data_IF_701709895032
#
_entry.id   IF_701709895032
#
_cell.length_a   1.000
_cell.length_b   1.000
_cell.length_c   1.000
_cell.angle_alpha   90.00
_cell.angle_beta   90.00
_cell.angle_gamma   90.00
#
_symmetry.space_group_name_H-M   'P 1'
#
loop_
_entity.id
_entity.type
_entity.pdbx_description
1 polymer ?
#
# COMPACT_ATOMS: atom_id res chain seq x y z
N UNK A 1 52.98 29.03 1.40
CA UNK A 1 52.63 28.92 3.19
C UNK A 1 51.72 30.40 2.92
N UNK A 2 50.47 29.38 3.67
CA UNK A 2 49.74 30.68 3.75
C UNK A 2 48.77 29.80 4.62
N UNK A 3 48.71 30.82 6.28
CA UNK A 3 48.03 30.62 7.62
C UNK A 3 46.92 29.41 7.40
N UNK A 4 46.51 28.76 8.49
CA UNK A 4 45.35 28.04 8.64
C UNK A 4 44.15 28.74 9.29
N UNK A 5 43.69 30.26 9.54
CA UNK A 5 42.82 30.90 9.84
C UNK A 5 41.80 31.11 8.88
N UNK A 6 41.97 31.26 7.68
CA UNK A 6 41.09 31.53 6.41
C UNK A 6 39.80 30.96 6.11
N UNK A 7 40.19 29.14 6.63
CA UNK A 7 38.69 28.40 5.67
C UNK A 7 37.82 28.26 6.75
N UNK A 8 37.48 28.13 8.14
CA UNK A 8 36.94 28.34 8.73
C UNK A 8 36.06 28.99 8.86
N UNK A 9 35.95 30.29 7.86
CA UNK A 9 35.00 31.67 7.86
C UNK A 9 34.22 31.59 6.55
N UNK A 10 34.12 30.67 5.86
CA UNK A 10 33.33 30.26 5.35
C UNK A 10 32.29 29.29 4.86
N UNK A 11 32.62 28.37 5.86
CA UNK A 11 31.52 27.05 5.73
C UNK A 11 30.57 27.52 7.08
N UNK A 12 30.42 29.25 7.78
CA UNK A 12 29.57 29.33 8.79
C UNK A 12 28.42 30.78 8.06
N UNK A 13 29.33 30.65 6.69
CA UNK A 13 28.23 31.84 6.03
C UNK A 13 27.50 31.28 5.11
N UNK A 14 27.47 30.16 4.98
CA UNK A 14 26.71 29.18 3.96
C UNK A 14 25.54 28.63 4.24
N UNK A 15 25.94 28.33 5.57
CA UNK A 15 24.70 27.67 6.86
C UNK A 15 23.88 28.81 6.98
N UNK A 16 24.03 29.85 7.49
CA UNK A 16 22.96 31.31 7.77
C UNK A 16 22.42 31.70 6.18
N UNK A 17 22.08 31.14 5.12
CA UNK A 17 21.57 31.84 3.50
C UNK A 17 20.50 31.02 3.26
N UNK A 18 20.24 29.43 3.80
CA UNK A 18 19.58 28.20 3.56
C UNK A 18 18.69 28.63 4.50
N UNK A 19 18.19 29.12 5.57
CA UNK A 19 17.07 29.25 6.57
C UNK A 19 16.21 30.47 6.39
N UNK A 20 16.08 31.36 5.25
CA UNK A 20 14.97 32.72 5.29
C UNK A 20 14.67 32.44 4.01
N UNK A 21 14.68 31.39 3.16
CA UNK A 21 13.91 31.40 2.31
C UNK A 21 12.79 30.67 2.50
N UNK A 22 11.87 30.45 3.10
CA UNK A 22 10.12 29.68 2.71
C UNK A 22 9.40 30.17 3.84
N UNK A 23 9.10 31.43 3.60
CA UNK A 23 7.45 31.78 3.96
C UNK A 23 7.39 32.47 3.08
N UNK A 24 6.21 32.58 2.65
CA UNK A 24 5.06 33.49 1.58
C UNK A 24 4.89 32.64 -0.09
N UNK A 25 4.08 32.81 -0.22
CA UNK A 25 2.59 32.91 -0.25
C UNK A 25 1.55 31.87 -0.78
N UNK A 26 0.21 31.37 -0.41
CA UNK A 26 -0.55 32.01 -1.34
C UNK A 26 -1.86 32.27 -0.71
N UNK A 27 -2.64 33.54 -0.33
CA UNK A 27 -3.73 33.30 0.20
C UNK A 27 -4.69 33.58 -1.06
N UNK A 28 -6.12 32.97 -0.55
CA UNK A 28 -7.28 33.11 -2.04
C UNK A 28 -7.40 33.95 -2.53
N UNK A 29 -7.98 34.05 -3.95
CA UNK A 29 -9.04 34.72 -4.23
C UNK A 29 -10.09 33.50 -4.92
N UNK A 30 -11.88 33.77 -4.87
CA UNK A 30 -12.53 33.42 -5.76
C UNK A 30 -13.19 33.85 -7.09
N UNK A 31 -13.37 33.18 -8.15
CA UNK A 31 -14.46 33.76 -9.18
C UNK A 31 -15.19 32.02 -10.07
N UNK A 32 -16.27 32.89 -10.77
CA UNK A 32 -17.34 32.01 -10.85
C UNK A 32 -18.23 30.99 -11.48
N UNK A 33 -18.62 30.70 -10.97
CA UNK A 33 -19.37 29.07 -11.38
C UNK A 33 -20.10 29.68 -13.02
N UNK A 34 -19.99 28.85 -14.07
CA UNK A 34 -20.91 28.36 -14.58
C UNK A 34 -21.69 26.96 -15.01
N UNK A 35 -22.80 26.61 -14.76
CA UNK A 35 -23.35 25.43 -14.85
C UNK A 35 -23.51 25.15 -16.24
N UNK A 36 -23.02 23.69 -16.68
CA UNK A 36 -24.29 22.87 -17.72
C UNK A 36 -24.31 21.19 -17.16
N UNK A 37 -25.57 20.57 -17.47
CA UNK A 37 -26.04 19.72 -16.97
C UNK A 37 -25.62 17.95 -17.51
N UNK A 38 -25.42 17.27 -16.99
CA UNK A 38 -25.37 15.66 -17.80
C UNK A 38 -24.16 14.80 -16.95
N UNK A 39 -25.14 13.38 -16.69
CA UNK A 39 -25.40 12.31 -16.09
C UNK A 39 -24.08 12.16 -15.06
N UNK A 40 -24.73 11.69 -13.72
CA UNK A 40 -24.72 11.53 -12.24
C UNK A 40 -24.50 9.66 -12.43
N UNK A 41 -23.02 9.98 -12.15
CA UNK A 41 -22.02 9.00 -11.65
C UNK A 41 -21.14 9.71 -10.42
N UNK A 42 -21.78 9.16 -9.30
CA UNK A 42 -20.79 9.95 -8.08
C UNK A 42 -19.60 9.49 -7.68
N UNK A 43 -19.08 10.76 -8.71
CA UNK A 43 -18.35 11.03 -8.31
C UNK A 43 -17.44 11.66 -6.86
N UNK A 44 -17.18 10.95 -5.53
CA UNK A 44 -16.55 11.58 -4.40
C UNK A 44 -15.51 12.28 -4.82
N UNK A 45 -15.17 13.74 -4.18
CA UNK A 45 -14.18 13.96 -4.85
C UNK A 45 -12.92 13.20 -4.04
N UNK A 46 -11.73 12.62 -4.42
CA UNK A 46 -10.69 11.77 -3.71
C UNK A 46 -10.32 12.93 -2.70
N UNK A 47 -10.43 12.28 -1.09
CA UNK A 47 -9.55 13.39 -0.68
C UNK A 47 -7.72 12.90 -0.52
N UNK A 48 -7.32 13.40 -0.54
CA UNK A 48 -5.74 13.52 -0.97
C UNK A 48 -5.27 12.92 0.29
N UNK A 49 -5.13 11.66 1.00
CA UNK A 49 -3.91 11.09 2.06
C UNK A 49 -2.82 12.22 2.25
N UNK A 50 -2.98 13.46 2.87
CA UNK A 50 -1.40 14.37 3.17
C UNK A 50 -1.07 13.09 5.00
N UNK A 51 -0.38 12.63 4.34
CA UNK A 51 0.63 11.92 5.63
C UNK A 51 1.87 12.75 5.44
N UNK A 52 1.80 13.89 5.41
CA UNK A 52 3.57 14.68 5.05
C UNK A 52 3.44 15.53 6.43
N UNK A 53 4.78 15.19 7.39
CA UNK A 53 5.75 15.35 8.26
C UNK A 53 6.50 14.40 8.88
N UNK A 54 6.11 13.29 9.07
CA UNK A 54 6.63 12.58 10.17
C UNK A 54 7.55 11.48 9.58
N UNK A 55 8.61 11.83 8.45
CA UNK A 55 8.92 10.31 8.17
C UNK A 55 10.72 10.50 7.74
N UNK A 56 11.11 11.54 7.83
CA UNK A 56 12.57 11.79 7.20
C UNK A 56 13.68 11.83 8.14
N UNK A 57 12.95 11.34 9.47
CA UNK A 57 13.79 11.51 10.76
C UNK A 57 14.47 9.73 11.31
N UNK A 58 13.89 9.36 10.43
CA UNK A 58 14.16 7.26 10.91
C UNK A 58 15.70 6.94 10.46
N UNK A 59 16.76 7.40 9.98
CA UNK A 59 17.61 6.93 9.36
C UNK A 59 19.17 7.88 9.55
N UNK A 60 19.43 8.82 10.70
CA UNK A 60 20.43 8.62 10.95
C UNK A 60 20.29 8.95 12.69
N UNK A 61 20.44 8.21 13.48
CA UNK A 61 20.90 8.31 14.87
C UNK A 61 21.25 6.56 15.36
N UNK A 62 22.31 6.97 16.42
CA UNK A 62 23.37 5.58 16.55
C UNK A 62 23.17 4.37 15.99
N UNK A 63 24.61 4.24 15.44
CA UNK A 63 24.44 2.79 14.55
C UNK A 63 24.15 1.59 15.17
N UNK A 64 23.54 0.79 15.89
CA UNK A 64 23.24 -0.56 16.12
C UNK A 64 21.97 -0.52 16.41
N UNK A 65 21.68 -0.42 17.82
CA UNK A 65 20.09 -0.52 18.14
C UNK A 65 18.90 -0.15 17.23
N UNK A 66 19.69 1.34 16.88
CA UNK A 66 18.18 1.73 15.62
C UNK A 66 17.94 1.64 14.54
N UNK A 67 19.23 0.77 13.99
CA UNK A 67 19.29 -0.31 13.27
C UNK A 67 18.62 -1.59 12.93
N UNK A 68 18.71 -2.11 14.26
CA UNK A 68 17.62 -3.03 14.62
C UNK A 68 16.49 -3.21 14.59
N UNK A 69 15.96 -1.57 15.07
CA UNK A 69 14.35 -1.42 15.01
C UNK A 69 13.95 -1.34 13.68
N UNK A 70 14.56 -0.76 12.81
CA UNK A 70 14.30 -0.37 11.46
C UNK A 70 14.11 -1.50 10.91
N UNK A 71 15.20 -2.47 11.08
CA UNK A 71 15.02 -3.67 10.37
C UNK A 71 13.67 -4.49 10.58
N UNK A 72 13.31 -4.90 11.79
CA UNK A 72 12.11 -5.22 12.24
C UNK A 72 10.78 -4.22 11.67
N UNK A 73 11.20 -3.23 11.87
CA UNK A 73 9.65 -2.43 10.83
C UNK A 73 10.07 -2.32 9.18
N UNK A 74 11.14 -2.89 9.29
CA UNK A 74 10.85 -3.06 7.67
C UNK A 74 10.67 -4.43 6.41
N UNK A 75 10.67 -5.50 7.71
CA UNK A 75 9.88 -6.65 7.77
C UNK A 75 8.86 -6.88 7.90
N UNK A 76 8.10 -6.63 8.95
CA UNK A 76 7.27 -5.83 9.04
C UNK A 76 6.43 -5.08 8.14
N UNK A 77 6.53 -3.99 7.46
CA UNK A 77 6.03 -3.56 6.60
C UNK A 77 6.28 -4.46 5.24
N UNK A 78 7.21 -4.96 5.01
CA UNK A 78 7.02 -5.82 3.68
C UNK A 78 6.19 -7.27 3.85
N UNK A 79 6.00 -7.82 5.44
CA UNK A 79 5.01 -8.93 5.61
C UNK A 79 3.54 -9.07 4.45
N UNK A 80 3.93 -10.15 4.08
CA UNK A 80 2.93 -10.50 3.09
C UNK A 80 1.94 -11.14 3.78
N UNK A 81 1.86 -11.75 4.87
CA UNK A 81 0.64 -11.79 5.54
C UNK A 81 -0.13 -10.60 5.83
N UNK A 82 0.40 -9.59 6.67
CA UNK A 82 -0.01 -8.44 7.01
C UNK A 82 -0.73 -7.66 5.52
N UNK A 83 0.00 -7.51 4.78
CA UNK A 83 -0.45 -7.59 3.48
C UNK A 83 -1.60 -8.18 3.13
N UNK A 84 -1.93 -9.36 3.27
CA UNK A 84 -2.92 -10.81 2.85
C UNK A 84 -3.93 -9.77 3.56
N UNK A 85 -3.83 -9.63 5.22
CA UNK A 85 -4.66 -9.28 5.82
C UNK A 85 -5.53 -7.72 5.20
N UNK A 86 -4.79 -7.13 4.72
CA UNK A 86 -5.13 -5.52 4.78
C UNK A 86 -6.33 -5.73 3.43
N UNK A 87 -5.90 -6.57 2.32
CA UNK A 87 -6.68 -6.75 0.94
C UNK A 87 -7.80 -7.83 1.35
N UNK A 88 -7.69 -8.72 2.31
CA UNK A 88 -9.14 -9.07 2.57
C UNK A 88 -10.00 -7.99 3.25
N UNK A 89 -9.60 -7.57 4.27
CA UNK A 89 -10.45 -6.39 4.76
C UNK A 89 -11.29 -5.57 3.62
N UNK A 90 -10.16 -5.16 2.73
CA UNK A 90 -10.82 -4.43 2.00
C UNK A 90 -11.73 -4.93 0.69
N UNK A 91 -11.48 -5.96 0.02
CA UNK A 91 -12.43 -6.49 -0.26
C UNK A 91 -13.73 -7.07 0.08
N UNK A 92 -13.50 -7.32 1.53
CA UNK A 92 -14.82 -7.37 2.63
C UNK A 92 -15.90 -6.32 2.46
N UNK A 93 -14.85 -5.18 2.85
CA UNK A 93 -15.83 -4.27 2.89
C UNK A 93 -16.66 -3.44 1.17
N UNK A 94 -15.56 -4.03 -0.19
CA UNK A 94 -15.95 -3.32 -1.40
C UNK A 94 -17.38 -4.64 -1.62
N UNK A 95 -17.26 -5.85 -0.67
CA UNK A 95 -18.65 -6.72 -0.80
C UNK A 95 -19.50 -6.27 -0.11
N UNK A 96 -19.47 -5.80 0.97
CA UNK A 96 -20.80 -5.47 1.76
C UNK A 96 -20.86 -4.33 1.49
N UNK A 97 -20.17 -3.26 0.36
CA UNK A 97 -20.94 -1.87 -0.53
C UNK A 97 -22.06 -3.01 -1.66
N UNK A 98 -21.17 -3.57 -2.14
CA UNK A 98 -22.00 -4.26 -2.92
C UNK A 98 -23.56 -4.59 -2.62
N UNK A 99 -23.65 -5.55 -1.71
CA UNK A 99 -24.60 -5.81 -1.04
C UNK A 99 -25.51 -5.01 -0.34
N UNK A 100 -24.87 -3.53 -0.04
CA UNK A 100 -25.46 -2.68 -0.01
C UNK A 100 -25.83 -2.19 1.68
N UNK A 101 -24.82 -2.65 2.42
CA UNK A 101 -24.04 -2.87 3.78
C UNK A 101 -23.21 -1.82 3.36
N UNK A 102 -23.06 0.10 3.31
CA UNK A 102 -21.74 0.18 3.27
C UNK A 102 -21.24 0.92 4.81
N UNK A 103 -22.04 0.52 5.79
CA UNK A 103 -22.16 1.31 7.19
C UNK A 103 -21.14 0.24 8.11
N UNK A 104 -21.61 -1.02 7.62
CA UNK A 104 -20.27 -1.80 7.93
C UNK A 104 -19.07 -2.02 7.61
N UNK A 105 -19.19 -1.46 6.58
CA UNK A 105 -17.65 -0.70 6.52
C UNK A 105 -17.30 0.25 6.79
N UNK A 106 -18.02 1.38 6.64
CA UNK A 106 -17.41 2.38 7.51
C UNK A 106 -17.35 2.21 9.22
N UNK A 107 -17.97 1.06 9.78
CA UNK A 107 -17.66 0.55 11.39
C UNK A 107 -16.13 0.12 11.66
N UNK A 108 -15.61 -0.81 10.27
CA UNK A 108 -14.41 -0.79 10.10
C UNK A 108 -13.27 0.36 10.27
N UNK A 109 -13.94 0.95 9.26
CA UNK A 109 -12.60 2.15 9.15
C UNK A 109 -12.62 3.28 10.47
N UNK A 110 -13.64 3.26 10.91
CA UNK A 110 -13.28 3.42 12.52
C UNK A 110 -12.57 2.90 13.38
N UNK A 111 -13.25 1.64 13.44
CA UNK A 111 -12.33 0.77 14.04
C UNK A 111 -10.73 0.84 13.96
N UNK A 112 -10.35 0.58 12.56
CA UNK A 112 -9.47 0.78 12.09
C UNK A 112 -8.30 1.79 12.31
N UNK A 113 -9.41 3.03 12.64
CA UNK A 113 -8.46 4.39 12.79
C UNK A 113 -8.18 5.00 11.36
N UNK A 114 -8.59 4.23 10.14
CA UNK A 114 -7.98 4.46 8.62
C UNK A 114 -9.14 4.96 7.84
N UNK A 115 -9.28 6.29 7.56
CA UNK A 115 -10.54 6.63 6.65
C UNK A 115 -10.15 6.75 5.22
N UNK A 116 -10.74 5.99 4.26
CA UNK A 116 -10.91 5.45 3.10
C UNK A 116 -10.21 4.77 2.89
N UNK A 117 -10.81 3.86 3.76
CA UNK A 117 -9.43 2.48 3.63
C UNK A 117 -10.41 1.48 2.62
N UNK A 118 -11.64 1.59 1.94
CA UNK A 118 -12.11 1.14 0.80
C UNK A 118 -10.99 1.49 -0.49
N UNK A 119 -10.99 2.56 -0.39
CA UNK A 119 -10.28 3.33 -1.80
C UNK A 119 -9.05 3.36 -2.05
N UNK A 120 -8.53 2.98 -0.87
CA UNK A 120 -7.16 2.70 -0.40
C UNK A 120 -6.17 1.81 -1.61
N UNK A 121 -4.92 2.50 -2.55
CA UNK A 121 -4.90 1.51 -3.67
C UNK A 121 -2.95 1.31 -3.29
N UNK A 122 -2.54 0.74 -1.92
CA UNK A 122 -0.83 0.81 -1.50
C UNK A 122 -0.69 -0.11 -0.31
N UNK A 123 0.42 -0.17 -0.08
CA UNK A 123 1.13 -1.09 0.89
C UNK A 123 1.50 -0.58 2.39
N UNK A 124 1.09 -1.41 3.04
CA UNK A 124 1.44 -0.64 4.83
C UNK A 124 0.39 -0.08 5.04
N UNK A 125 -1.02 0.16 5.01
CA UNK A 125 -2.06 0.47 5.53
C UNK A 125 -1.86 1.51 6.69
N UNK A 126 -1.77 2.48 7.39
CA UNK A 126 -1.16 3.32 8.36
C UNK A 126 -1.93 2.12 9.90
N UNK A 127 -3.31 1.31 10.26
CA UNK A 127 -3.24 0.71 11.46
C UNK A 127 -2.19 -0.27 11.38
N UNK A 128 -1.54 -0.90 10.30
CA UNK A 128 -0.63 -1.97 10.51
C UNK A 128 0.26 -1.83 11.66
N UNK A 129 0.90 -0.58 11.55
CA UNK A 129 1.67 -0.12 12.94
C UNK A 129 1.00 0.19 14.09
N UNK A 130 0.12 0.25 14.15
CA UNK A 130 -1.18 0.69 15.45
C UNK A 130 -1.18 -1.00 15.87
N UNK A 131 -1.23 -2.09 15.30
CA UNK A 131 -1.65 -3.41 15.42
C UNK A 131 0.10 -3.70 15.72
N UNK A 132 1.08 -2.98 15.85
CA UNK A 132 2.19 -3.82 15.80
C UNK A 132 2.65 -5.06 14.93
N UNK A 133 2.20 -4.33 13.80
CA UNK A 133 2.50 -5.25 12.37
C UNK A 133 2.45 -6.67 12.53
N UNK A 134 1.46 -7.45 13.33
CA UNK A 134 1.06 -8.71 13.47
C UNK A 134 -0.24 -8.60 12.47
N UNK A 135 -0.40 -9.86 11.64
CA UNK A 135 -0.97 -10.08 10.40
C UNK A 135 -2.27 -10.11 11.21
N UNK A 136 -2.81 -10.94 12.07
CA UNK A 136 -4.04 -11.29 13.05
C UNK A 136 -4.11 -10.34 14.13
N UNK A 137 -3.30 -9.66 14.48
CA UNK A 137 -3.88 -8.83 15.62
C UNK A 137 -5.11 -7.77 15.28
N UNK A 138 -5.27 -7.62 14.00
CA UNK A 138 -6.75 -6.35 13.80
C UNK A 138 -7.81 -7.50 14.20
N UNK A 139 -7.65 -8.82 13.46
CA UNK A 139 -8.71 -9.53 13.53
C UNK A 139 -8.86 -9.73 15.40
N UNK A 140 -7.93 -10.36 15.84
CA UNK A 140 -8.19 -10.38 17.04
C UNK A 140 -8.41 -9.52 17.96
N UNK A 141 -8.31 -8.38 17.82
CA UNK A 141 -8.92 -7.02 18.66
C UNK A 141 -10.51 -6.42 18.06
N UNK A 142 -10.61 -6.56 16.71
CA UNK A 142 -11.79 -7.26 16.56
C UNK A 142 -12.94 -7.91 16.68
N UNK A 143 -12.10 -9.41 17.43
CA UNK A 143 -13.14 -10.36 17.96
C UNK A 143 -13.10 -9.57 19.82
N UNK A 144 -12.45 -9.12 20.19
CA UNK A 144 -12.62 -8.78 21.79
C UNK A 144 -13.64 -7.37 21.67
N UNK A 145 -14.02 -7.14 20.78
CA UNK A 145 -15.38 -5.63 20.59
C UNK A 145 -16.74 -6.17 20.94
N UNK A 146 -17.23 -5.58 21.64
CA UNK A 146 -18.71 -5.65 22.31
C UNK A 146 -19.27 -5.65 20.64
N UNK A 147 -20.47 -6.80 20.51
CA UNK A 147 -21.48 -6.14 19.62
C UNK A 147 -22.21 -4.83 19.96
N UNK A 148 -22.18 -4.23 18.94
CA UNK A 148 -22.82 -2.93 18.40
C UNK A 148 -23.89 -2.17 17.65
N UNK A 149 -24.85 -1.30 17.74
CA UNK A 149 -25.69 -1.18 16.71
C UNK A 149 -25.10 0.22 16.18
N UNK A 150 -25.38 0.58 14.74
CA UNK A 150 -24.76 1.33 13.74
C UNK A 150 -26.16 1.68 13.67
N UNK A 151 -27.09 3.32 14.20
CA UNK A 151 -27.95 3.70 14.34
C UNK A 151 -27.85 4.68 12.59
N UNK A 152 -28.70 4.47 11.90
CA UNK A 152 -28.73 5.06 9.93
C UNK A 152 -30.13 5.84 9.98
N UNK A 153 -29.93 6.99 9.97
CA UNK A 153 -31.03 7.75 9.48
C UNK A 153 -31.41 8.34 8.18
N UNK A 154 -32.23 7.67 7.86
CA UNK A 154 -32.88 7.71 6.32
C UNK A 154 -33.48 9.03 6.39
N UNK A 155 -33.70 9.78 5.10
CA UNK A 155 -34.77 10.58 4.71
C UNK A 155 -35.85 9.78 4.44
N UNK A 156 -36.80 9.65 4.71
CA UNK A 156 -38.32 9.03 4.02
C UNK A 156 -38.65 9.31 2.44
N UNK A 157 -38.49 8.50 1.86
CA UNK A 157 -38.79 8.85 0.42
C UNK A 157 -40.25 9.98 0.42
N UNK A 158 -40.44 10.51 -0.37
CA UNK A 158 -41.96 11.59 -0.37
C UNK A 158 -42.42 12.51 0.62
N UNK A 159 -42.60 13.79 0.49
CA UNK A 159 -43.22 14.79 1.32
C UNK A 159 -45.17 14.27 1.49
N UNK A 160 -45.11 13.19 1.75
CA UNK A 160 -46.16 12.43 2.35
C UNK A 160 -47.20 11.36 1.35
N UNK A 161 -47.17 10.33 1.89
CA UNK A 161 -48.45 9.20 1.23
C UNK A 161 -49.49 9.63 2.17
N UNK A 162 -50.28 10.51 0.86
CA UNK A 162 -51.64 11.28 1.31
C UNK A 162 -52.20 12.18 0.70
N UNK A 163 -52.07 12.60 -0.75
CA UNK A 163 -52.08 13.68 -1.50
C UNK A 163 -52.07 15.33 -1.03
N UNK A 164 -50.97 15.52 0.09
CA UNK A 164 -50.65 16.81 0.84
C UNK A 164 -49.92 17.62 -0.52
N UNK A 165 -50.29 18.22 -0.50
CA UNK A 165 -49.69 19.66 -1.75
C UNK A 165 -47.71 19.84 -1.34
N UNK A 166 -47.18 19.73 -2.42
CA UNK A 166 -45.32 19.14 -2.34
C UNK A 166 -45.03 20.47 -1.89
N UNK A 167 -45.49 21.26 -2.17
CA UNK A 167 -44.57 23.00 -1.11
C UNK A 167 -45.64 23.74 -0.34
N UNK A 168 -45.89 22.58 0.57
CA UNK A 168 -46.44 22.67 1.68
C UNK A 168 -45.00 23.47 2.80
N UNK A 169 -44.72 24.80 3.38
CA UNK A 169 -43.35 24.90 4.18
C UNK A 169 -43.52 24.45 5.11
N UNK A 170 -44.62 24.00 5.93
CA UNK A 170 -45.06 23.68 6.99
C UNK A 170 -44.17 22.19 7.62
N UNK A 171 -44.00 21.38 5.84
CA UNK A 171 -44.02 19.81 6.12
C UNK A 171 -42.71 19.46 6.35
N UNK A 172 -42.48 19.05 7.95
CA UNK A 172 -41.06 18.92 8.73
C UNK A 172 -40.46 17.69 7.50
N UNK A 173 -39.26 17.69 7.92
CA UNK A 173 -38.64 16.65 6.93
C UNK A 173 -38.40 15.36 8.13
N UNK A 174 -38.91 13.99 7.88
CA UNK A 174 -39.16 13.02 8.26
C UNK A 174 -38.03 12.10 8.26
N UNK A 175 -37.25 11.79 9.45
CA UNK A 175 -35.95 11.06 9.18
C UNK A 175 -36.77 9.54 9.84
N UNK A 176 -36.09 8.17 9.09
CA UNK A 176 -36.42 7.13 9.98
C UNK A 176 -35.06 6.85 10.52
N UNK A 177 -35.01 6.16 11.14
CA UNK A 177 -33.98 5.65 11.95
C UNK A 177 -34.38 3.85 11.37
N UNK A 178 -32.99 3.50 11.18
CA UNK A 178 -32.95 2.18 11.17
C UNK A 178 -31.80 1.60 12.12
N UNK A 179 -31.73 0.81 12.87
CA UNK A 179 -30.85 -0.19 13.44
C UNK A 179 -30.25 -1.35 12.82
N UNK A 180 -28.63 -1.17 12.71
CA UNK A 180 -27.82 -1.96 12.03
C UNK A 180 -26.50 -2.19 12.88
N UNK A 181 -27.22 -3.80 13.06
CA UNK A 181 -26.06 -4.78 14.36
C UNK A 181 -24.99 -5.51 13.76
N UNK A 182 -24.19 -4.59 14.36
CA UNK A 182 -22.75 -5.34 14.48
C UNK A 182 -22.44 -6.23 15.22
N UNK A 183 -21.69 -7.60 14.60
CA UNK A 183 -21.48 -8.63 15.03
C UNK A 183 -19.31 -8.53 15.20
N UNK A 184 -19.10 -8.41 15.41
CA UNK A 184 -17.45 -8.07 15.25
C UNK A 184 -16.79 -9.25 15.06
N UNK A 185 -17.07 -10.80 15.93
CA UNK A 185 -16.73 -11.94 15.58
C UNK A 185 -17.88 -12.44 14.47
N UNK A 186 -18.66 -12.44 14.17
CA UNK A 186 -19.30 -12.61 12.73
C UNK A 186 -18.36 -11.93 11.71
N UNK A 187 -18.14 -10.43 11.73
CA UNK A 187 -17.54 -10.08 10.83
C UNK A 187 -15.87 -10.57 10.68
N UNK A 188 -15.16 -11.15 11.45
CA UNK A 188 -14.15 -11.63 11.39
C UNK A 188 -13.63 -12.97 11.20
N UNK A 189 -14.66 -13.67 11.23
CA UNK A 189 -15.36 -15.04 10.43
C UNK A 189 -15.43 -15.24 9.02
N UNK A 190 -15.72 -14.02 8.16
CA UNK A 190 -16.19 -13.68 7.31
C UNK A 190 -14.68 -12.86 6.68
N UNK A 191 -14.25 -12.08 7.09
CA UNK A 191 -13.01 -11.80 6.36
C UNK A 191 -11.97 -12.86 6.43
N UNK A 192 -11.56 -14.02 7.49
CA UNK A 192 -10.84 -14.71 7.45
C UNK A 192 -11.04 -16.36 6.03
N UNK A 193 -12.10 -15.83 5.91
CA UNK A 193 -12.79 -16.77 4.80
C UNK A 193 -12.48 -16.04 3.07
N UNK A 194 -12.89 -14.80 3.54
CA UNK A 194 -12.42 -13.68 1.83
C UNK A 194 -10.30 -13.98 1.76
N UNK A 195 -9.67 -14.01 2.64
CA UNK A 195 -8.37 -13.93 3.39
C UNK A 195 -8.02 -15.22 2.47
N UNK A 196 -8.23 -16.41 2.77
CA UNK A 196 -8.36 -17.75 2.19
C UNK A 196 -8.50 -17.49 0.96
N UNK A 197 -9.46 -17.13 0.78
CA UNK A 197 -9.83 -17.06 -0.71
C UNK A 197 -8.73 -16.09 -1.74
N UNK A 198 -8.27 -14.83 -1.26
CA UNK A 198 -7.54 -13.96 -2.19
C UNK A 198 -6.05 -15.21 -2.21
N UNK A 199 -5.56 -15.58 -0.67
CA UNK A 199 -4.39 -16.62 -0.71
C UNK A 199 -4.26 -17.68 -1.59
N UNK A 200 -5.61 -18.36 -1.99
CA UNK A 200 -5.16 -19.14 -3.16
C UNK A 200 -5.21 -18.82 -4.24
N UNK A 201 -5.73 -17.24 -4.68
CA UNK A 201 -5.52 -16.55 -6.10
C UNK A 201 -4.00 -16.54 -6.22
N UNK A 202 -3.40 -15.89 -5.17
CA UNK A 202 -2.16 -15.25 -5.00
C UNK A 202 -1.10 -16.63 -5.16
N UNK A 203 -1.42 -17.88 -4.87
CA UNK A 203 -0.84 -18.92 -5.25
C UNK A 203 -0.18 -18.82 -6.84
N UNK A 204 -1.25 -18.76 -7.61
CA UNK A 204 -1.04 -18.80 -9.27
C UNK A 204 -0.74 -17.52 -9.51
N UNK A 205 -1.16 -16.16 -8.61
CA UNK A 205 -0.27 -15.12 -9.68
C UNK A 205 1.15 -14.87 -8.85
N UNK A 206 1.69 -15.71 -7.90
CA UNK A 206 2.98 -14.92 -7.99
C UNK A 206 3.87 -16.05 -8.83
N UNK A 207 3.12 -16.98 -9.36
CA UNK A 207 4.13 -18.18 -10.00
C UNK A 207 4.16 -17.15 -11.33
N UNK A 208 2.84 -16.38 -11.87
CA UNK A 208 3.00 -15.55 -13.16
C UNK A 208 4.03 -14.65 -12.74
N UNK A 209 4.08 -13.79 -11.62
CA UNK A 209 4.97 -12.74 -11.40
C UNK A 209 5.96 -13.34 -12.00
N UNK A 210 6.72 -14.76 -11.27
CA UNK A 210 7.71 -15.59 -11.57
C UNK A 210 7.67 -15.61 -12.93
N UNK A 211 7.70 -15.78 -13.89
CA UNK A 211 7.64 -16.22 -15.15
C UNK A 211 7.68 -14.88 -15.78
N UNK A 212 7.01 -13.99 -15.53
CA UNK A 212 7.15 -12.17 -15.82
C UNK A 212 8.39 -12.04 -15.66
N UNK A 213 8.68 -11.84 -14.39
CA UNK A 213 10.46 -11.71 -13.76
C UNK A 213 11.29 -11.69 -14.60
N UNK A 214 10.96 -13.04 -14.89
CA UNK A 214 12.73 -13.67 -15.98
C UNK A 214 12.55 -13.32 -16.90
N UNK A 215 11.47 -12.53 -17.50
CA UNK A 215 11.56 -12.03 -19.35
C UNK A 215 12.39 -10.18 -19.28
N UNK A 216 12.11 -9.83 -17.60
CA UNK A 216 12.64 -8.52 -17.75
C UNK A 216 13.89 -8.18 -18.62
N UNK A 217 15.40 -8.98 -18.13
CA UNK A 217 16.19 -8.85 -18.69
C UNK A 217 16.15 -8.82 -20.04
N UNK A 218 15.77 -10.22 -20.36
CA UNK A 218 15.99 -10.56 -21.94
C UNK A 218 14.67 -9.23 -22.64
N UNK A 219 13.97 -8.78 -22.38
CA UNK A 219 13.12 -7.46 -22.79
C UNK A 219 13.89 -6.28 -23.08
N UNK A 220 14.56 -6.21 -22.25
CA UNK A 220 15.69 -4.84 -21.87
C UNK A 220 16.70 -5.05 -23.18
N UNK A 221 17.29 -6.15 -23.20
CA UNK A 221 18.39 -6.37 -24.00
C UNK A 221 18.17 -6.62 -25.60
N UNK A 222 16.35 -6.54 -25.60
CA UNK A 222 16.16 -6.92 -26.84
C UNK A 222 16.03 -5.60 -27.43
N UNK A 223 15.27 -4.97 -26.38
CA UNK A 223 14.96 -3.41 -27.44
C UNK A 223 15.93 -2.72 -27.46
N UNK A 224 17.57 -3.07 -26.56
CA UNK A 224 18.65 -1.91 -26.57
C UNK A 224 19.34 -2.34 -28.30
N UNK A 225 18.82 -3.63 -28.61
CA UNK A 225 19.18 -3.96 -30.10
C UNK A 225 18.90 -3.76 -31.18
N UNK A 226 17.20 -3.63 -31.13
CA UNK A 226 16.40 -2.83 -31.55
C UNK A 226 16.30 -1.40 -32.15
N UNK A 227 16.56 -0.50 -31.18
CA UNK A 227 16.84 0.95 -31.09
C UNK A 227 17.50 1.28 -32.52
N UNK A 228 17.59 0.62 -33.56
CA UNK A 228 18.22 0.87 -34.63
C UNK A 228 17.80 2.25 -35.58
N UNK A 229 16.48 2.86 -35.38
CA UNK A 229 16.06 4.01 -35.64
C UNK A 229 14.67 4.18 -34.89
N UNK A 230 14.99 5.64 -33.63
CA UNK A 230 13.62 6.02 -32.79
C UNK A 230 12.82 6.23 -33.67
N UNK A 231 11.67 6.10 -33.85
CA UNK A 231 10.20 7.25 -34.11
C UNK A 231 10.63 8.04 -32.89
N UNK A 232 11.23 9.32 -33.48
CA UNK A 232 10.85 10.58 -32.24
C UNK A 232 10.00 11.28 -31.56
N UNK A 233 8.93 10.20 -31.30
CA UNK A 233 7.26 10.67 -30.93
C UNK A 233 7.34 9.57 -29.51
N UNK A 234 8.10 8.19 -30.19
CA UNK A 234 7.73 7.30 -28.49
C UNK A 234 8.31 7.72 -27.20
N UNK A 235 7.44 7.39 -26.00
CA UNK A 235 8.25 7.28 -24.37
C UNK A 235 9.29 6.12 -24.76
N UNK A 236 10.35 6.21 -24.24
CA UNK A 236 11.64 5.38 -24.04
C UNK A 236 11.34 4.24 -22.74
N UNK A 237 10.80 3.83 -23.07
CA UNK A 237 10.28 2.36 -22.28
C UNK A 237 11.73 1.33 -21.97
N UNK A 238 12.12 1.20 -21.39
CA UNK A 238 13.26 0.68 -21.11
C UNK A 238 12.88 -1.21 -20.82
N UNK A 239 11.81 -1.49 -21.37
CA UNK A 239 11.66 -3.11 -21.11
C UNK A 239 10.00 -3.16 -21.31
N UNK A 240 9.64 -4.30 -21.78
CA UNK A 240 7.96 -4.55 -22.07
C UNK A 240 7.61 -5.01 -20.45
N UNK A 241 6.23 -4.07 -20.08
CA UNK A 241 5.45 -4.47 -18.91
C UNK A 241 4.79 -5.85 -18.86
N UNK A 242 5.74 -7.04 -19.29
CA UNK A 242 4.73 -8.28 -19.58
C UNK A 242 4.23 -8.47 -18.64
N UNK A 243 4.04 -7.73 -16.99
CA UNK A 243 3.34 -7.95 -16.06
C UNK A 243 1.70 -7.37 -16.29
N UNK A 244 1.53 -6.56 -16.76
CA UNK A 244 0.38 -5.76 -16.91
C UNK A 244 -0.49 -6.12 -17.93
N UNK A 245 0.53 -7.13 -19.10
CA UNK A 245 -0.21 -7.91 -19.92
C UNK A 245 -0.80 -8.92 -19.89
N UNK A 246 -0.28 -9.99 -18.64
CA UNK A 246 -0.36 -11.19 -18.60
C UNK A 246 -1.70 -10.66 -17.30
N UNK A 247 -2.03 -10.02 -16.43
CA UNK A 247 -3.02 -9.40 -15.63
C UNK A 247 -4.44 -9.07 -16.70
N UNK A 248 -4.05 -8.00 -17.56
CA UNK A 248 -5.59 -8.20 -18.73
C UNK A 248 -5.60 -9.49 -19.27
N UNK A 249 -4.89 -10.25 -19.52
CA UNK A 249 -5.41 -11.49 -19.97
C UNK A 249 -5.83 -12.45 -19.39
N UNK A 250 -5.18 -12.89 -18.15
CA UNK A 250 -5.33 -14.23 -17.64
C UNK A 250 -6.42 -13.88 -16.32
N UNK A 251 -6.87 -12.87 -16.18
CA UNK A 251 -8.03 -12.56 -15.05
C UNK A 251 -9.27 -12.40 -15.45
N UNK A 252 -9.45 -12.73 -16.78
CA UNK A 252 -11.09 -12.72 -17.30
C UNK A 252 -11.71 -14.40 -17.76
N UNK A 253 -10.88 -15.42 -16.69
CA UNK A 253 -11.74 -16.64 -17.03
C UNK A 253 -12.04 -17.21 -15.42
N UNK A 254 -11.75 -16.95 -14.51
CA UNK A 254 -12.60 -17.59 -13.09
C UNK A 254 -13.08 -16.65 -12.09
N UNK A 255 -14.06 -17.27 -11.54
CA UNK A 255 -14.76 -16.67 -10.44
C UNK A 255 -13.74 -15.63 -9.43
N UNK A 256 -13.17 -14.28 -9.88
CA UNK A 256 -12.24 -13.99 -9.40
C UNK A 256 -12.57 -12.90 -7.82
N UNK A 257 -11.74 -12.95 -6.80
CA UNK A 257 -11.88 -11.95 -6.03
C UNK A 257 -12.82 -10.40 -6.16
N UNK A 258 -12.93 -9.59 -5.69
CA UNK A 258 -13.19 -8.51 -6.24
C UNK A 258 -11.85 -7.71 -5.47
N UNK A 259 -11.50 -6.55 -6.58
CA UNK A 259 -10.31 -5.87 -6.33
C UNK A 259 -9.08 -7.20 -7.14
N UNK A 260 -9.34 -8.05 -7.73
CA UNK A 260 -7.97 -9.09 -7.98
C UNK A 260 -6.81 -8.23 -8.79
N UNK A 261 -7.25 -7.17 -9.41
CA UNK A 261 -6.48 -6.62 -10.67
C UNK A 261 -5.10 -5.92 -9.70
N UNK A 262 -6.20 -4.96 -8.64
CA UNK A 262 -5.22 -3.97 -7.40
C UNK A 262 -4.50 -4.73 -6.49
N UNK A 263 -4.81 -6.12 -6.25
CA UNK A 263 -4.56 -7.22 -5.77
C UNK A 263 -2.75 -7.33 -5.91
N UNK A 264 -3.00 -7.68 -7.23
CA UNK A 264 -2.04 -8.31 -8.26
C UNK A 264 -0.97 -7.42 -8.50
N UNK A 265 -1.31 -6.36 -8.73
CA UNK A 265 0.08 -5.06 -9.21
C UNK A 265 0.47 -4.34 -7.96
N UNK A 266 -0.86 -4.59 -6.59
CA UNK A 266 0.34 -3.97 -5.03
C UNK A 266 1.10 -5.54 -4.62
N UNK A 267 0.97 -6.56 -5.00
CA UNK A 267 1.40 -7.76 -4.63
C UNK A 267 3.22 -8.22 -5.35
N UNK A 268 3.04 -7.38 -6.69
CA UNK A 268 4.13 -7.20 -7.50
C UNK A 268 4.74 -5.69 -7.32
N UNK A 269 4.49 -5.11 -6.65
CA UNK A 269 5.08 -3.55 -5.90
C UNK A 269 5.75 -4.20 -4.83
N UNK A 270 4.92 -4.78 -3.80
CA UNK A 270 5.40 -5.46 -2.47
C UNK A 270 6.58 -6.47 -2.31
N UNK A 271 6.49 -7.55 -3.89
CA UNK A 271 7.81 -8.38 -3.62
C UNK A 271 8.56 -7.70 -4.19
N UNK A 272 8.65 -6.52 -4.96
CA UNK A 272 9.75 -5.49 -5.53
C UNK A 272 10.64 -4.51 -4.21
N UNK A 273 9.67 -4.55 -3.39
CA UNK A 273 10.10 -4.00 -2.34
C UNK A 273 11.00 -4.16 -1.21
N UNK A 274 10.10 -6.03 -1.14
CA UNK A 274 10.98 -6.86 -0.12
C UNK A 274 12.66 -7.31 -0.84
N UNK A 275 12.13 -7.56 -2.36
CA UNK A 275 13.87 -7.93 -2.91
C UNK A 275 14.64 -6.70 -2.51
N UNK A 276 14.61 -5.19 -3.04
CA UNK A 276 14.96 -3.82 -2.81
C UNK A 276 15.73 -4.24 -1.28
N UNK A 277 14.80 -4.52 -0.09
CA UNK A 277 15.68 -4.53 1.32
C UNK A 277 16.26 -6.07 1.44
N UNK A 278 16.02 -7.06 0.26
CA UNK A 278 16.90 -8.16 0.62
C UNK A 278 18.42 -7.87 0.35
N UNK A 279 18.72 -7.28 -1.10
CA UNK A 279 19.50 -6.93 -1.63
C UNK A 279 20.23 -5.87 -0.82
N UNK A 280 19.50 -4.82 -0.44
CA UNK A 280 20.36 -3.69 0.32
C UNK A 280 21.03 -4.41 1.64
N UNK A 281 20.52 -5.42 2.31
CA UNK A 281 20.93 -6.52 3.19
C UNK A 281 22.10 -7.07 2.34
N UNK A 282 22.24 -7.97 1.75
CA UNK A 282 23.26 -8.88 1.30
C UNK A 282 24.36 -7.87 0.66
N UNK A 283 24.32 -6.50 -0.15
CA UNK A 283 25.16 -5.82 0.18
C UNK A 283 25.75 -5.09 1.23
N UNK A 284 25.80 -4.75 2.37
CA UNK A 284 25.78 -4.55 3.57
C UNK A 284 26.30 -6.03 4.21
N UNK A 285 26.11 -7.17 4.33
CA UNK A 285 26.76 -8.46 4.95
C UNK A 285 28.35 -8.35 3.89
N UNK A 286 28.01 -8.29 2.56
CA UNK A 286 29.09 -8.29 1.62
C UNK A 286 30.14 -6.87 1.69
N UNK A 287 30.06 -6.09 2.25
CA UNK A 287 31.22 -5.48 2.66
C UNK A 287 31.29 -4.32 1.44
N UNK A 288 29.90 -4.62 0.74
CA UNK A 288 30.23 -3.47 -0.88
C UNK A 288 29.57 -1.96 -0.15
N UNK A 289 30.35 -1.53 0.82
CA UNK A 289 30.02 0.16 1.08
C UNK A 289 29.33 1.07 0.12
N UNK A 290 30.05 1.04 -1.23
CA UNK A 290 29.69 1.65 -2.16
C UNK A 290 28.61 1.38 -2.91
N UNK A 291 28.25 0.51 -3.63
CA UNK A 291 27.03 -0.68 -4.04
C UNK A 291 25.77 -0.12 -3.15
N UNK A 292 26.18 -0.48 -1.83
CA UNK A 292 25.41 -0.15 -0.93
C UNK A 292 24.75 1.26 -0.45
N UNK A 293 25.84 2.14 -0.37
CA UNK A 293 25.55 3.74 -0.10
C UNK A 293 24.83 4.32 -1.12
N UNK A 294 25.21 3.79 -2.47
CA UNK A 294 24.14 4.53 -3.68
C UNK A 294 22.99 3.89 -3.52
N UNK A 295 22.73 3.04 -3.71
CA UNK A 295 21.62 2.13 -3.70
C UNK A 295 20.68 2.48 -2.76
N UNK A 296 20.97 2.51 -1.24
CA UNK A 296 20.39 3.10 -0.83
C UNK A 296 20.01 4.36 -0.79
N UNK A 297 20.73 5.88 -0.74
CA UNK A 297 20.21 6.71 -1.59
C UNK A 297 19.61 6.98 -2.32
N UNK A 298 19.66 6.34 -3.17
CA UNK A 298 18.42 6.05 -4.51
C UNK A 298 17.21 5.62 -4.47
N UNK A 299 17.28 4.73 -3.33
CA UNK A 299 16.12 3.97 -2.84
C UNK A 299 15.16 4.70 -2.32
N UNK A 300 16.16 5.55 -0.88
CA UNK A 300 15.10 6.23 0.25
C UNK A 300 14.99 7.38 -0.39
N UNK A 301 15.16 8.23 -1.43
CA UNK A 301 14.90 9.17 -2.17
C UNK A 301 13.71 9.02 -3.12
N UNK A 302 13.59 7.81 -3.22
CA UNK A 302 12.05 7.73 -4.03
C UNK A 302 11.15 6.57 -3.36
N UNK A 303 11.33 6.27 -2.60
CA UNK A 303 10.38 5.57 -1.63
C UNK A 303 9.05 5.91 -1.48
N UNK A 304 8.66 7.36 -0.98
CA UNK A 304 7.53 8.42 -1.05
C UNK A 304 6.85 7.79 -2.17
N UNK A 305 7.75 7.73 -3.34
CA UNK A 305 6.94 7.93 -4.64
C UNK A 305 6.43 6.58 -5.19
N UNK A 306 7.31 5.66 -4.95
CA UNK A 306 6.78 4.10 -5.68
C UNK A 306 5.82 3.06 -4.82
N UNK A 307 6.29 3.18 -3.47
CA UNK A 307 5.57 2.58 -2.23
C UNK A 307 5.06 2.55 -1.34
N UNK A 308 4.68 3.91 -0.93
CA UNK A 308 4.38 4.78 -0.36
C UNK A 308 2.80 5.37 -0.49
N UNK A 309 1.62 5.33 0.46
CA UNK A 309 1.02 6.33 0.13
C UNK A 309 0.09 5.47 -0.76
N UNK A 310 -1.43 5.99 -1.35
CA UNK A 310 -2.35 5.50 -2.80
C UNK A 310 -1.73 6.05 -3.66
N UNK A 311 -1.24 4.81 -4.47
CA UNK A 311 -0.51 4.38 -5.57
C UNK A 311 -1.42 4.34 -7.57
N UNK A 312 -0.13 4.36 -8.27
CA UNK A 312 -0.92 4.48 -8.97
C UNK A 312 -0.05 2.37 -9.75
N UNK A 313 -1.05 1.73 -10.70
CA UNK A 313 -0.45 0.88 -11.58
C UNK A 313 1.15 1.09 -12.01
N UNK A 314 1.54 -0.07 -11.95
CA UNK A 314 3.04 -0.29 -12.40
C UNK A 314 4.27 0.44 -11.48
N UNK A 315 3.59 0.63 -10.78
CA UNK A 315 5.40 1.66 -9.55
C UNK A 315 6.49 0.41 -9.42
N UNK A 316 6.11 -1.18 -9.27
CA UNK A 316 7.10 -1.58 -9.09
C UNK A 316 7.75 -1.52 -10.28
N UNK A 317 7.46 -1.62 -11.99
CA UNK A 317 8.05 -1.62 -13.24
C UNK A 317 8.44 -0.06 -12.92
N UNK A 318 7.74 1.13 -13.14
CA UNK A 318 8.63 2.02 -12.96
C UNK A 318 9.75 2.85 -11.89
N UNK A 319 9.98 1.76 -11.04
CA UNK A 319 11.27 1.82 -9.58
C UNK A 319 12.14 1.48 -10.89
N UNK A 320 11.94 0.05 -11.25
CA UNK A 320 13.00 -0.56 -12.02
C UNK A 320 13.90 -0.15 -13.68
N UNK A 321 12.76 0.34 -14.16
CA UNK A 321 12.93 1.43 -15.53
C UNK A 321 13.76 2.11 -14.85
N UNK A 322 13.50 3.23 -13.67
CA UNK A 322 14.09 4.42 -13.62
C UNK A 322 15.45 3.96 -13.23
N UNK A 323 15.52 3.08 -12.32
CA UNK A 323 17.18 2.10 -12.09
C UNK A 323 17.70 2.09 -13.34
N UNK A 324 17.30 1.43 -14.09
CA UNK A 324 17.99 1.24 -15.35
C UNK A 324 18.13 1.82 -16.61
N UNK A 325 17.71 2.98 -16.19
CA UNK A 325 17.87 4.16 -16.89
C UNK A 325 19.06 4.92 -16.73
N UNK A 326 19.22 4.77 -15.26
CA UNK A 326 20.76 5.34 -14.43
C UNK A 326 21.45 4.97 -15.51
N UNK A 327 22.73 6.16 -15.75
CA UNK A 327 23.75 5.99 -16.03
C UNK A 327 25.10 5.42 -15.00
N UNK A 328 25.86 4.69 -15.04
CA UNK A 328 26.98 4.62 -14.27
C UNK A 328 27.56 5.64 -13.57
N UNK A 329 27.88 5.99 -12.69
CA UNK A 329 28.40 7.01 -12.07
C UNK A 329 29.44 6.54 -11.07
N UNK A 330 30.65 7.94 -10.85
CA UNK A 330 31.24 7.01 -9.55
C UNK A 330 30.73 8.24 -8.10
N UNK A 331 30.94 7.07 -7.11
CA UNK A 331 30.42 7.74 -6.07
C UNK A 331 31.42 7.22 -4.62
N UNK A 332 31.23 8.62 -3.73
CA UNK A 332 32.04 8.17 -2.74
C UNK A 332 31.62 7.82 -1.51
N UNK A 333 32.29 6.76 -1.05
CA UNK A 333 32.21 6.03 0.62
C UNK A 333 33.11 6.22 1.30
N UNK A 334 32.62 7.50 1.78
CA UNK A 334 33.74 8.16 2.90
C UNK A 334 34.76 8.69 2.18
N UNK A 335 36.17 8.95 2.88
CA UNK A 335 37.61 10.06 2.57
C UNK A 335 38.40 9.11 2.02
N UNK A 336 37.91 7.92 1.60
CA UNK A 336 38.98 7.01 0.70
C UNK A 336 38.00 5.83 -0.05
N UNK A 337 37.22 5.96 -0.25
CA UNK A 337 36.42 4.62 -1.09
C UNK A 337 35.61 5.35 -1.89
N UNK A 338 36.34 5.34 -3.60
CA UNK A 338 35.44 5.58 -4.45
C UNK A 338 35.37 4.22 -5.00
N UNK A 339 34.05 4.08 -6.05
CA UNK A 339 33.68 2.89 -7.21
C UNK A 339 32.77 3.41 -7.95
N UNK A 340 32.61 3.01 -8.78
CA UNK A 340 31.93 2.91 -10.41
C UNK A 340 30.21 2.10 -9.85
N UNK A 341 29.55 2.82 -9.62
CA UNK A 341 27.72 2.36 -9.40
C UNK A 341 27.62 1.21 -11.05
N UNK A 342 27.00 0.28 -10.13
CA UNK A 342 26.39 -0.28 -11.90
C UNK A 342 24.94 -0.46 -11.51
N UNK A 343 23.77 0.53 -12.48
CA UNK A 343 22.32 0.34 -11.85
C UNK A 343 21.89 -1.00 -13.01
N UNK A 344 22.18 -1.29 -13.92
CA UNK A 344 22.13 -2.74 -14.63
C UNK A 344 22.18 -3.55 -13.52
N UNK A 345 23.54 -3.73 -13.45
CA UNK A 345 23.98 -5.38 -12.49
C UNK A 345 23.11 -5.07 -11.11
N UNK A 346 22.29 -4.15 -10.51
CA UNK A 346 21.87 -4.14 -9.36
C UNK A 346 20.06 -4.04 -9.46
N UNK A 347 19.21 -4.02 -10.91
CA UNK A 347 18.71 -4.47 -11.26
C UNK A 347 18.09 -5.49 -11.51
N UNK A 348 19.65 -6.43 -12.12
CA UNK A 348 19.44 -7.86 -12.18
C UNK A 348 19.02 -8.43 -10.81
N UNK A 349 20.26 -8.39 -9.60
CA UNK A 349 19.99 -8.10 -8.17
C UNK A 349 18.99 -8.23 -7.70
N UNK A 350 18.17 -7.71 -8.08
CA UNK A 350 16.70 -7.13 -7.83
C UNK A 350 15.66 -8.41 -8.45
N UNK A 351 16.08 -8.81 -9.35
CA UNK A 351 15.07 -9.17 -10.20
C UNK A 351 15.32 -10.48 -9.26
N UNK A 352 16.75 -11.09 -9.62
CA UNK A 352 17.35 -12.69 -8.93
C UNK A 352 16.30 -12.38 -7.14
N UNK A 353 16.71 -11.57 -6.68
CA UNK A 353 15.98 -11.74 -5.09
C UNK A 353 14.79 -11.56 -5.20
N UNK A 354 13.69 -10.93 -5.89
CA UNK A 354 12.64 -11.13 -6.30
C UNK A 354 11.83 -12.07 -6.63
N UNK A 355 12.52 -13.32 -7.63
CA UNK A 355 12.62 -14.44 -7.60
C UNK A 355 12.22 -15.26 -6.64
N UNK A 356 13.43 -15.18 -5.62
CA UNK A 356 13.17 -15.99 -4.79
C UNK A 356 12.08 -15.50 -3.46
N UNK A 357 11.97 -14.19 -3.20
CA UNK A 357 10.45 -13.50 -2.45
C UNK A 357 9.49 -14.34 -2.88
N UNK A 358 8.95 -14.11 -4.81
CA UNK A 358 8.17 -14.94 -5.18
C UNK A 358 7.90 -16.33 -5.06
N UNK A 359 8.64 -17.21 -4.63
CA UNK A 359 8.69 -18.86 -4.05
C UNK A 359 8.34 -18.84 -2.84
N UNK A 360 8.83 -18.34 -1.86
CA UNK A 360 8.76 -17.72 -0.83
C UNK A 360 7.25 -18.14 -0.65
N UNK A 361 6.74 -16.24 -1.06
CA UNK A 361 5.44 -16.15 -0.73
C UNK A 361 4.59 -16.88 -1.11
N UNK A 362 4.93 -17.77 -2.00
CA UNK A 362 3.95 -19.01 -2.44
C UNK A 362 3.61 -20.13 -1.82
N UNK A 363 4.79 -20.42 -0.71
CA UNK A 363 4.76 -21.46 -0.38
C UNK A 363 3.83 -21.02 0.98
N UNK A 364 4.02 -19.57 1.46
CA UNK A 364 3.46 -18.95 2.80
C UNK A 364 1.54 -19.21 2.54
N UNK A 365 1.86 -18.64 0.98
CA UNK A 365 0.15 -18.82 1.06
C UNK A 365 -0.78 -19.86 0.94
N UNK A 366 0.46 -20.97 0.09
CA UNK A 366 -0.37 -22.03 0.60
C UNK A 366 -0.70 -22.96 1.81
N UNK A 367 0.47 -22.12 3.03
CA UNK A 367 0.08 -22.17 4.64
C UNK A 367 -1.19 -21.57 5.47
N UNK A 368 -1.88 -20.65 4.66
CA UNK A 368 -2.69 -19.47 5.01
C UNK A 368 -3.73 -20.32 6.34
N UNK A 369 -4.67 -20.95 5.63
CA UNK A 369 -5.66 -22.10 5.88
C UNK A 369 -5.04 -22.96 7.21
N UNK A 370 -3.82 -23.18 7.71
CA UNK A 370 -2.99 -23.63 8.63
C UNK A 370 -3.53 -22.47 9.79
N UNK A 371 -2.52 -21.55 9.06
CA UNK A 371 -1.93 -20.23 10.17
C UNK A 371 -3.69 -19.34 10.38
N UNK A 372 -4.72 -19.65 10.03
CA UNK A 372 -6.07 -19.52 10.64
C UNK A 372 -6.57 -20.29 11.62
N UNK A 373 -5.59 -21.23 11.96
CA UNK A 373 -6.12 -22.58 13.04
C UNK A 373 -6.40 -21.81 14.10
N UNK A 374 -5.37 -21.33 14.97
CA UNK A 374 -5.07 -20.60 16.05
C UNK A 374 -5.76 -19.57 16.29
N UNK A 375 -6.11 -18.56 15.19
CA UNK A 375 -7.37 -17.56 15.44
C UNK A 375 -8.89 -17.73 15.23
N UNK A 376 -8.99 -19.05 14.49
CA UNK A 376 -10.54 -19.80 14.80
C UNK A 376 -10.89 -20.52 15.72
N UNK A 377 -9.70 -20.85 16.81
CA UNK A 377 -9.69 -21.62 18.01
C UNK A 377 -10.22 -20.62 18.99
N UNK A 378 -10.08 -19.22 18.99
CA UNK A 378 -10.17 -17.97 19.88
C UNK A 378 -11.44 -17.72 19.30
N UNK A 379 -11.99 -17.96 17.57
CA UNK A 379 -13.47 -17.44 17.29
C UNK A 379 -14.41 -18.31 18.08
N UNK A 380 -14.28 -19.82 18.21
CA UNK A 380 -15.20 -20.74 18.24
C UNK A 380 -15.30 -20.54 19.81
N UNK A 381 -14.18 -20.58 20.57
CA UNK A 381 -14.39 -20.16 22.05
C UNK A 381 -15.11 -18.65 22.39
N UNK A 382 -14.97 -18.30 21.64
CA UNK A 382 -16.18 -16.90 21.80
C UNK A 382 -17.53 -16.93 21.74
N UNK A 383 -17.59 -17.70 20.23
CA UNK A 383 -19.01 -18.08 19.90
C UNK A 383 -20.09 -18.82 21.10
N UNK A 384 -18.99 -19.84 21.42
CA UNK A 384 -19.16 -20.63 22.59
C UNK A 384 -19.81 -19.86 24.25
N UNK A 385 -19.46 -18.90 24.38
CA UNK A 385 -19.17 -18.24 25.75
C UNK A 385 -20.57 -17.93 25.31
N UNK A 386 -20.92 -17.09 23.66
CA UNK A 386 -22.58 -16.23 23.70
C UNK A 386 -23.47 -17.08 23.94
N UNK A 387 -22.78 -18.18 23.34
CA UNK A 387 -24.11 -19.43 23.39
C UNK A 387 -24.61 -19.93 25.23
N UNK A 388 -23.86 -19.86 25.93
CA UNK A 388 -23.98 -20.42 27.14
C UNK A 388 -24.58 -19.01 28.14
N UNK A 389 -24.02 -17.93 27.75
CA UNK A 389 -24.62 -16.44 28.34
C UNK A 389 -26.41 -16.28 28.35
N UNK A 390 -26.92 -16.88 26.63
CA UNK A 390 -27.58 -16.66 26.54
C UNK A 390 -29.20 -17.36 26.43
N UNK A 391 -29.09 -18.29 27.62
CA UNK A 391 -29.65 -19.42 28.47
C UNK A 391 -30.34 -18.94 29.35
N UNK A 392 -29.68 -17.70 30.06
CA UNK A 392 -30.80 -17.47 31.24
C UNK A 392 -31.88 -16.49 30.50
N UNK A 393 -33.22 -16.82 30.15
CA UNK A 393 -34.06 -16.04 29.95
C UNK A 393 -34.95 -15.45 31.12
N UNK A 394 -34.77 -15.06 31.21
CA UNK A 394 -35.91 -14.38 32.99
C UNK A 394 -37.04 -13.98 32.12
#
# INVERSE_FOLDING_TARGET
VLSPKSVLSLSNAIAATILVLRSHAFDLVPGPRLSLLGAATSFSPRRHFQNHNRRSHVLEASFDEDAAAARTRNEARTDVRAFLTQRAIQSFMFLQETCRDPHTGKWIEDFLGTPNFSEFHGTGAGYTASFGWSWDAPLLEMMRRPKDVVVVSAKRRGRGHGGWSKDNPYLEERWVDFDIDIDPVSLTSRILSVREQIAREWVSDLAFLAEANGRIMDSYFSLLREEEEPDDDSPKIAYARTAVDILLNSTSTVVSSPLREGNFDLLHNLCTQASIHGVLEDLREGGDDVSFRWFWDFYVGRVAEYFDGDQKYGRADDFLEALMLKPPSAVYAGFQKAGLTDPIGMAEKIIQKRRDVLLEWQKIMLNVPTDHTEVRKDLLSKQMESWGSGGTLQ
#
